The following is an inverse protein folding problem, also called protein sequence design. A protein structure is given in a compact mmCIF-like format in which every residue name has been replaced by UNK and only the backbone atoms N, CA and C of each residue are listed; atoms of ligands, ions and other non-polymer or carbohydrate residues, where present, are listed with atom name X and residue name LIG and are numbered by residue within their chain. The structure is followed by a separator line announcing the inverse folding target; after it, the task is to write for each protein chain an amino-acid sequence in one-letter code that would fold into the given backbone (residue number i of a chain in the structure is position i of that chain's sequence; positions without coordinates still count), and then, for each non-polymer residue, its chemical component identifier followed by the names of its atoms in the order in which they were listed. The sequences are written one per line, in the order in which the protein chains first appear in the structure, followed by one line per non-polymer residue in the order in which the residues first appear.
data_IF_276863499952
#
_entry.id   IF_276863499952
#
_cell.length_a   1.000
_cell.length_b   1.000
_cell.length_c   1.000
_cell.angle_alpha   90.00
_cell.angle_beta   90.00
_cell.angle_gamma   90.00
#
_symmetry.space_group_name_H-M   'P 1'
#
loop_
_entity.id
_entity.type
_entity.pdbx_description
1 polymer ?
#
# COMPACT_ATOMS: atom_id res chain seq x y z
N UNK A 1 6.44 10.67 -19.60
CA UNK A 1 7.25 9.54 -19.08
C UNK A 1 8.21 8.70 -18.65
N UNK A 2 8.03 8.69 -17.26
CA UNK A 2 9.00 9.08 -15.84
C UNK A 2 10.49 7.74 -16.73
N UNK A 3 9.79 6.47 -17.01
CA UNK A 3 11.40 5.58 -17.38
C UNK A 3 12.49 6.40 -18.68
N UNK A 4 11.79 7.23 -19.27
CA UNK A 4 13.14 7.49 -19.82
C UNK A 4 14.05 8.81 -19.44
N UNK A 5 13.33 9.89 -18.47
CA UNK A 5 13.60 10.25 -17.77
C UNK A 5 14.83 9.71 -16.40
N UNK A 6 14.23 8.86 -16.18
CA UNK A 6 15.11 8.13 -15.15
C UNK A 6 16.32 7.43 -15.67
N UNK A 7 16.18 6.73 -16.83
CA UNK A 7 17.06 5.99 -17.64
C UNK A 7 18.21 7.15 -17.93
N UNK A 8 17.92 8.11 -18.42
CA UNK A 8 19.06 9.26 -18.74
C UNK A 8 19.50 9.57 -17.16
N UNK A 9 18.97 9.52 -16.37
CA UNK A 9 19.40 10.30 -14.78
C UNK A 9 20.35 9.17 -14.56
N UNK A 10 20.67 8.14 -14.72
CA UNK A 10 21.35 6.74 -14.08
C UNK A 10 22.68 6.49 -14.98
N UNK A 11 23.06 7.19 -16.18
CA UNK A 11 23.30 6.82 -17.25
C UNK A 11 25.26 6.71 -16.60
N UNK A 12 26.23 5.95 -16.26
CA UNK A 12 27.14 5.70 -15.78
C UNK A 12 27.24 5.05 -14.34
N UNK A 13 26.34 4.99 -13.75
CA UNK A 13 25.71 4.55 -13.09
C UNK A 13 25.39 2.74 -12.79
N UNK A 14 25.80 2.09 -11.67
CA UNK A 14 25.18 0.58 -12.13
C UNK A 14 24.15 0.59 -11.47
N UNK A 15 23.33 0.64 -12.62
CA UNK A 15 21.67 1.20 -12.01
C UNK A 15 20.70 0.73 -13.41
N UNK A 16 19.49 0.42 -12.99
CA UNK A 16 18.56 0.26 -13.94
C UNK A 16 17.15 1.20 -13.71
N UNK A 17 16.73 1.59 -14.76
CA UNK A 17 15.21 2.32 -15.01
C UNK A 17 14.35 1.36 -15.71
N UNK A 18 13.25 0.77 -15.31
CA UNK A 18 12.07 0.04 -15.73
C UNK A 18 10.66 0.12 -15.03
N UNK A 19 9.97 0.17 -16.67
CA UNK A 19 8.55 0.28 -15.75
C UNK A 19 7.94 -1.01 -15.14
N UNK A 20 7.92 -1.06 -13.92
CA UNK A 20 7.04 -1.76 -12.97
C UNK A 20 5.08 -1.70 -13.09
N UNK A 21 4.91 -0.69 -13.11
CA UNK A 21 3.68 -0.43 -12.65
C UNK A 21 2.25 -1.27 -13.12
N UNK A 22 2.75 -1.91 -14.31
CA UNK A 22 1.83 -3.06 -14.94
C UNK A 22 1.83 -4.54 -13.65
N UNK A 23 2.95 -4.13 -13.09
CA UNK A 23 2.96 -5.37 -11.64
C UNK A 23 1.73 -5.32 -10.74
N UNK A 24 1.13 -3.76 -10.38
CA UNK A 24 0.85 -3.82 -9.15
C UNK A 24 -0.73 -3.17 -9.16
N UNK A 25 -1.60 -2.89 -8.26
CA UNK A 25 -2.94 -2.59 -8.10
C UNK A 25 -2.68 -1.62 -7.21
N UNK A 26 -3.28 -0.57 -7.14
CA UNK A 26 -3.57 0.44 -6.10
C UNK A 26 -4.75 0.51 -5.14
N UNK A 27 -5.43 0.33 -4.26
CA UNK A 27 -6.37 0.37 -3.16
C UNK A 27 -6.33 1.25 -2.63
N UNK A 28 -7.32 2.12 -2.56
CA UNK A 28 -7.62 3.43 -2.01
C UNK A 28 -8.35 3.56 -0.93
N UNK A 29 -8.27 2.87 0.36
CA UNK A 29 -9.43 3.36 1.64
C UNK A 29 -9.30 4.22 2.41
N UNK A 30 -10.70 4.50 2.98
CA UNK A 30 -10.93 5.81 3.47
C UNK A 30 -12.53 5.43 4.62
N UNK A 31 -12.08 6.32 6.04
CA UNK A 31 -13.02 6.51 7.12
C UNK A 31 -12.47 6.30 8.21
N UNK A 32 -13.12 6.38 9.57
CA UNK A 32 -12.35 6.58 10.70
C UNK A 32 -11.95 5.18 11.15
N UNK A 33 -12.28 4.29 10.59
CA UNK A 33 -11.96 2.87 11.02
C UNK A 33 -10.80 1.73 9.98
N UNK A 34 -10.64 2.61 9.36
CA UNK A 34 -9.84 2.15 8.29
C UNK A 34 -8.29 1.94 8.63
N UNK A 35 -8.03 2.43 9.94
CA UNK A 35 -6.60 2.12 10.66
C UNK A 35 -7.20 0.61 11.20
N UNK A 36 -8.55 0.72 12.26
CA UNK A 36 -8.55 -0.63 12.97
C UNK A 36 -9.00 -2.15 11.79
N UNK A 37 -9.60 -1.72 9.98
CA UNK A 37 -9.55 -2.66 9.41
C UNK A 37 -8.11 -3.31 9.00
N UNK A 38 -7.30 -2.33 8.93
CA UNK A 38 -5.70 -2.53 8.59
C UNK A 38 -4.71 -3.30 9.55
N UNK A 39 -5.51 -2.86 11.13
CA UNK A 39 -4.92 -3.57 12.10
C UNK A 39 -4.97 -5.01 12.46
N UNK A 40 -6.28 -5.83 11.62
CA UNK A 40 -6.35 -6.68 11.81
C UNK A 40 -5.54 -7.72 10.59
N UNK A 41 -4.74 -7.38 10.10
CA UNK A 41 -3.85 -8.12 9.35
C UNK A 41 -2.70 -7.15 8.82
N UNK A 42 -2.30 -6.47 9.32
CA UNK A 42 -1.00 -5.64 9.36
C UNK A 42 -0.44 -5.82 10.22
N UNK A 43 1.14 -6.40 10.87
CA UNK A 43 1.84 -5.73 12.18
C UNK A 43 2.54 -4.55 12.19
N UNK A 44 2.12 -3.71 11.63
CA UNK A 44 2.74 -2.49 11.59
C UNK A 44 2.30 -1.64 13.34
N UNK A 45 2.74 -0.65 13.73
CA UNK A 45 1.72 -0.06 14.45
C UNK A 45 1.66 1.45 13.27
N UNK A 46 0.01 1.26 13.03
CA UNK A 46 -0.41 2.15 12.37
C UNK A 46 -1.39 3.25 13.11
N UNK A 47 -0.39 3.86 14.51
CA UNK A 47 -0.92 4.61 15.15
C UNK A 47 -0.45 6.08 14.68
N UNK A 48 -1.53 7.07 14.61
CA UNK A 48 -0.65 8.65 13.83
C UNK A 48 0.48 9.13 14.02
N UNK A 49 0.48 8.80 15.64
CA UNK A 49 2.13 9.38 15.92
C UNK A 49 3.15 8.68 15.16
N UNK A 50 3.09 7.00 14.52
CA UNK A 50 3.83 6.30 14.07
C UNK A 50 4.08 6.53 12.53
N UNK A 51 2.91 6.39 11.96
CA UNK A 51 2.92 6.26 10.32
C UNK A 51 1.93 7.34 10.64
N UNK A 52 2.66 8.40 9.48
CA UNK A 52 1.84 10.19 9.33
C UNK A 52 2.04 9.65 7.83
N UNK A 53 1.24 11.16 6.95
CA UNK A 53 1.29 11.35 5.55
C UNK A 53 2.49 11.83 5.33
N UNK A 54 3.13 11.43 3.98
CA UNK A 54 4.58 11.55 3.77
C UNK A 54 5.61 10.35 4.14
N UNK A 55 5.35 9.74 4.25
CA UNK A 55 6.17 8.28 4.67
C UNK A 55 5.38 7.42 4.02
N UNK A 56 6.00 6.35 2.93
CA UNK A 56 5.22 4.54 3.11
C UNK A 56 5.97 3.43 3.67
N UNK A 57 5.19 2.54 3.98
CA UNK A 57 6.16 1.59 4.59
C UNK A 57 5.91 0.16 3.82
N UNK A 58 6.83 -0.95 4.15
CA UNK A 58 5.98 -2.17 3.36
C UNK A 58 6.02 -3.06 4.91
N UNK A 59 5.48 -3.99 4.51
CA UNK A 59 4.57 -5.04 5.10
C UNK A 59 3.96 -6.00 4.30
N UNK A 60 2.91 -6.62 5.24
CA UNK A 60 2.23 -7.56 4.66
C UNK A 60 0.80 -7.22 5.52
N UNK A 61 -0.65 -7.63 4.78
CA UNK A 61 -1.50 -7.58 4.93
C UNK A 61 -2.33 -9.04 4.59
N UNK A 62 -1.92 -9.95 6.10
CA UNK A 62 -2.25 -11.32 5.91
C UNK A 62 -1.44 -12.14 5.25
N UNK A 63 -1.68 -12.64 3.99
CA UNK A 63 -0.87 -13.14 3.14
C UNK A 63 -0.32 -12.24 1.92
N UNK A 64 -0.77 -10.99 1.99
CA UNK A 64 -0.56 -10.10 1.00
C UNK A 64 0.78 -9.45 1.27
N UNK A 65 2.01 -9.05 0.36
CA UNK A 65 2.73 -8.22 0.57
C UNK A 65 2.44 -6.85 0.20
N UNK A 66 2.27 -5.96 1.13
CA UNK A 66 1.78 -4.63 0.63
C UNK A 66 2.95 -3.44 0.79
N UNK A 67 2.67 -2.66 0.33
CA UNK A 67 3.27 -0.95 0.24
C UNK A 67 1.29 -0.01 1.37
N UNK A 68 1.98 0.21 1.95
CA UNK A 68 1.06 1.38 2.63
C UNK A 68 1.01 2.69 2.65
N UNK A 69 0.76 3.79 2.30
CA UNK A 69 1.01 5.03 2.09
C UNK A 69 -0.44 5.71 2.94
N UNK A 70 -0.33 6.16 3.69
CA UNK A 70 -0.88 7.44 4.29
C UNK A 70 -0.99 8.52 3.76
N UNK A 71 -2.27 8.99 2.85
CA UNK A 71 -2.57 9.98 2.25
C UNK A 71 -3.60 11.27 3.09
N UNK A 72 -3.68 10.75 3.91
CA UNK A 72 -4.78 11.54 5.16
C UNK A 72 -5.17 10.90 6.48
N UNK A 73 -5.58 11.76 7.20
CA UNK A 73 -5.74 11.33 8.45
C UNK A 73 -6.68 10.12 8.66
N UNK A 74 -7.35 9.83 7.70
CA UNK A 74 -7.70 8.41 7.85
C UNK A 74 -8.04 7.58 6.36
N UNK A 75 -6.87 7.87 5.71
CA UNK A 75 -7.35 7.66 3.91
C UNK A 75 -5.75 6.91 3.52
N UNK A 76 -5.77 5.92 3.38
CA UNK A 76 -4.18 4.85 2.84
C UNK A 76 -4.89 4.74 1.60
N UNK A 77 -3.82 4.49 0.45
CA UNK A 77 -3.72 4.11 -0.27
C UNK A 77 -2.61 2.54 0.09
N UNK A 78 -2.64 1.37 -0.62
CA UNK A 78 -2.11 0.20 -0.74
C UNK A 78 -1.93 -0.55 -1.80
N UNK A 79 -0.89 -0.43 -2.04
CA UNK A 79 -0.11 -1.62 -3.28
C UNK A 79 0.01 -2.35 -2.88
N UNK A 80 -0.51 -2.92 -3.87
CA UNK A 80 -0.57 -4.63 -3.56
C UNK A 80 0.05 -5.37 -5.42
N UNK A 81 0.86 -6.44 -5.48
CA UNK A 81 1.11 -7.25 -5.92
C UNK A 81 -0.44 -7.72 -6.98
N UNK A 82 -0.33 -7.29 -8.17
CA UNK A 82 -1.75 -7.01 -9.21
C UNK A 82 -2.34 -9.03 -9.05
N UNK A 83 -1.53 -9.71 -9.12
CA UNK A 83 -2.21 -10.98 -8.82
C UNK A 83 -2.31 -11.43 -7.38
N UNK A 84 -2.49 -10.60 -6.21
CA UNK A 84 -3.12 -10.95 -5.04
C UNK A 84 -3.89 -9.72 -4.71
N UNK A 85 -4.49 -8.42 -5.97
CA UNK A 85 -5.24 -7.69 -5.83
C UNK A 85 -6.51 -8.23 -5.16
N UNK A 86 -7.93 -9.33 -5.89
CA UNK A 86 -8.80 -9.85 -5.11
C UNK A 86 -8.73 -10.36 -4.30
N UNK A 87 -8.12 -11.51 -3.34
CA UNK A 87 -7.29 -11.83 -2.52
C UNK A 87 -7.43 -10.61 -1.71
N UNK A 88 -6.30 -9.61 -1.19
CA UNK A 88 -6.38 -8.54 -0.52
C UNK A 88 -7.81 -7.87 -0.46
N UNK A 89 -8.63 -7.49 -1.48
CA UNK A 89 -9.78 -6.90 -1.61
C UNK A 89 -10.82 -8.08 -0.58
N UNK A 90 -11.23 -9.08 -0.63
CA UNK A 90 -11.99 -9.95 -0.27
C UNK A 90 -11.55 -10.30 1.30
N UNK A 91 -10.08 -10.35 1.81
CA UNK A 91 -9.66 -10.20 3.09
C UNK A 91 -10.00 -8.99 3.86
N UNK A 92 -9.75 -8.10 2.93
CA UNK A 92 -10.04 -6.76 3.45
C UNK A 92 -11.40 -6.41 3.83
N UNK A 93 -12.66 -6.65 2.69
CA UNK A 93 -13.85 -6.45 3.70
C UNK A 93 -14.31 -7.61 4.43
N UNK A 94 -13.80 -8.90 4.80
CA UNK A 94 -14.02 -9.52 5.87
C UNK A 94 -13.29 -9.11 7.17
N UNK A 95 -12.13 -8.42 7.17
CA UNK A 95 -11.80 -7.51 8.36
C UNK A 95 -12.36 -6.27 8.79
N UNK A 96 -13.12 -5.72 7.44
CA UNK A 96 -14.51 -4.40 7.60
C UNK A 96 -15.51 -5.39 8.57
N UNK A 97 -16.02 -6.74 8.35
CA UNK A 97 -17.42 -6.87 8.80
C UNK A 97 -17.87 -6.58 10.09
N UNK A 98 -17.00 -6.91 11.01
CA UNK A 98 -16.87 -6.86 12.39
C UNK A 98 -17.05 -4.98 13.08
N UNK A 99 -16.31 -4.48 12.38
CA UNK A 99 -16.59 -3.12 12.14
C UNK A 99 -17.67 -2.50 11.86
N UNK A 100 -18.49 -2.95 10.50
CA UNK A 100 -19.47 -2.04 10.30
C UNK A 100 -21.15 -2.57 11.13
N UNK A 101 -20.97 -3.20 11.88
CA UNK A 101 -22.03 -3.44 12.95
C UNK A 101 -22.62 -2.22 13.92
#
# INVERSE_FOLDING_TARGET
MLEPKLAQAVVGAYAAAVDVGSGYTVVEISGERARDVLARGCPLDLHPRVLKPGQCVQSHYFKASIVLVPTGAARFEIVVRRSFADYFCRIMLDAAKPLTS
#
